data_IF_133952440006
#
_entry.id   IF_133952440006
#
_cell.length_a   1.000
_cell.length_b   1.000
_cell.length_c   1.000
_cell.angle_alpha   90.00
_cell.angle_beta   90.00
_cell.angle_gamma   90.00
#
_symmetry.space_group_name_H-M   'P 1'
#
loop_
_entity.id
_entity.type
_entity.pdbx_description
1 polymer ?
#
# COMPACT_ATOMS: atom_id res chain seq x y z
N UNK A 1 -27.39 23.45 10.77
CA UNK A 1 -28.13 24.32 9.75
C UNK A 1 -27.87 23.95 8.50
N UNK A 2 -29.13 22.88 7.87
CA UNK A 2 -28.92 22.15 6.78
C UNK A 2 -29.52 23.21 5.87
N UNK A 3 -28.64 23.35 4.30
CA UNK A 3 -29.07 23.89 3.26
C UNK A 3 -29.14 22.74 1.78
N UNK A 4 -29.55 22.52 1.38
CA UNK A 4 -29.40 21.13 -0.06
C UNK A 4 -29.71 22.29 -1.27
N UNK A 5 -29.47 21.75 -2.24
CA UNK A 5 -29.19 22.36 -3.31
C UNK A 5 -29.21 21.49 -4.31
N UNK A 6 -30.38 20.96 -4.76
CA UNK A 6 -30.65 20.03 -6.39
C UNK A 6 -30.84 20.63 -7.85
N UNK A 7 -30.06 19.68 -8.73
CA UNK A 7 -30.17 19.93 -9.68
C UNK A 7 -30.42 18.47 -10.31
N UNK A 8 -31.30 18.70 -11.09
CA UNK A 8 -31.63 17.19 -12.02
C UNK A 8 -31.11 17.59 -13.48
N UNK A 9 -31.05 16.78 -14.63
CA UNK A 9 -31.09 15.35 -15.25
C UNK A 9 -29.95 15.28 -16.15
N UNK A 10 -30.06 13.91 -16.61
CA UNK A 10 -29.12 13.52 -17.68
C UNK A 10 -29.05 12.48 -17.87
N UNK A 11 -30.25 11.15 -18.16
CA UNK A 11 -29.99 9.74 -18.49
C UNK A 11 -29.55 9.37 -19.63
N UNK A 12 -28.60 8.23 -19.61
CA UNK A 12 -28.01 6.97 -20.58
C UNK A 12 -27.57 5.94 -19.58
N UNK A 13 -29.02 5.32 -20.24
CA UNK A 13 -28.78 3.40 -19.48
C UNK A 13 -28.41 3.12 -20.41
N UNK A 14 -27.10 2.06 -20.23
CA UNK A 14 -26.93 0.97 -21.08
C UNK A 14 -27.37 -0.01 -20.36
N UNK A 15 -28.50 -1.21 -20.88
CA UNK A 15 -29.70 -2.09 -20.37
C UNK A 15 -28.59 -3.06 -20.51
N UNK A 16 -29.04 -4.31 -19.99
CA UNK A 16 -28.29 -5.83 -19.90
C UNK A 16 -29.56 -6.38 -21.26
N UNK A 17 -28.78 -6.39 -22.04
CA UNK A 17 -29.11 -7.97 -23.49
C UNK A 17 -28.47 -8.15 -24.09
N UNK A 18 -27.00 -7.36 -24.31
CA UNK A 18 -25.58 -8.18 -25.31
C UNK A 18 -24.98 -8.96 -24.18
N UNK A 19 -24.62 -10.28 -25.00
CA UNK A 19 -23.78 -11.74 -24.58
C UNK A 19 -24.72 -12.37 -23.98
N UNK A 20 -25.86 -13.07 -24.07
CA UNK A 20 -26.21 -14.03 -24.15
C UNK A 20 -26.41 -15.14 -25.89
N UNK A 21 -25.32 -15.68 -25.92
CA UNK A 21 -25.53 -16.83 -26.88
C UNK A 21 -23.99 -18.12 -27.17
N UNK A 22 -23.81 -19.17 -26.17
CA UNK A 22 -23.44 -20.00 -27.19
C UNK A 22 -22.20 -20.83 -26.20
N UNK A 23 -22.59 -22.00 -25.81
CA UNK A 23 -21.73 -22.84 -26.10
C UNK A 23 -20.56 -23.41 -24.76
N UNK A 24 -21.26 -24.50 -24.33
CA UNK A 24 -20.94 -25.84 -23.26
C UNK A 24 -19.43 -25.98 -23.39
N UNK A 25 -18.32 -26.22 -22.35
CA UNK A 25 -17.15 -26.77 -22.37
C UNK A 25 -15.86 -26.28 -22.37
N UNK A 26 -15.61 -25.65 -21.59
CA UNK A 26 -13.77 -25.19 -21.29
C UNK A 26 -13.49 -24.92 -20.26
N UNK A 27 -13.64 -24.44 -19.25
CA UNK A 27 -13.19 -23.91 -18.03
C UNK A 27 -12.94 -24.23 -16.69
N UNK A 28 -12.67 -25.48 -16.80
CA UNK A 28 -11.89 -26.38 -15.77
C UNK A 28 -10.11 -26.60 -15.89
N UNK A 29 -9.34 -26.28 -16.60
CA UNK A 29 -7.84 -26.47 -17.45
C UNK A 29 -7.07 -25.20 -16.57
N UNK A 30 -7.76 -23.69 -15.95
CA UNK A 30 -6.56 -23.14 -15.83
C UNK A 30 -6.75 -22.85 -14.19
N UNK A 31 -7.59 -23.21 -13.30
CA UNK A 31 -7.64 -22.94 -11.87
C UNK A 31 -6.46 -23.83 -11.22
N UNK A 32 -6.47 -25.44 -11.45
CA UNK A 32 -5.10 -26.41 -10.90
C UNK A 32 -3.59 -25.92 -11.37
N UNK A 33 -3.75 -25.54 -12.15
CA UNK A 33 -2.13 -25.20 -12.38
C UNK A 33 -1.50 -23.85 -11.72
N UNK A 34 -2.32 -22.88 -11.51
CA UNK A 34 -1.76 -21.84 -10.41
C UNK A 34 -2.18 -22.02 -8.90
N UNK A 35 -2.79 -23.24 -8.65
CA UNK A 35 -2.79 -23.58 -7.34
C UNK A 35 -1.39 -24.19 -6.79
N UNK A 36 -0.29 -24.88 -7.75
CA UNK A 36 0.94 -25.29 -7.32
C UNK A 36 2.11 -24.20 -7.27
N UNK A 37 1.63 -23.14 -7.01
CA UNK A 37 2.98 -21.87 -6.81
C UNK A 37 2.34 -21.10 -5.44
N UNK A 38 3.11 -20.96 -4.50
CA UNK A 38 2.62 -19.83 -3.38
C UNK A 38 2.00 -18.99 -4.49
N UNK A 39 1.33 -18.19 -3.64
CA UNK A 39 0.36 -16.86 -4.62
C UNK A 39 1.58 -15.65 -4.54
N UNK A 40 2.76 -15.73 -4.21
CA UNK A 40 3.73 -14.76 -3.59
C UNK A 40 5.13 -15.04 -4.47
N UNK A 41 4.84 -16.55 -4.77
CA UNK A 41 6.27 -17.15 -5.68
C UNK A 41 7.04 -16.40 -6.26
N UNK A 42 8.75 -15.71 -5.80
CA UNK A 42 9.39 -15.34 -6.64
C UNK A 42 8.88 -13.37 -6.25
N UNK A 43 8.20 -12.73 -5.61
CA UNK A 43 8.01 -11.75 -5.21
C UNK A 43 8.46 -10.79 -4.42
N UNK A 44 8.62 -9.86 -4.12
CA UNK A 44 9.69 -9.15 -3.25
C UNK A 44 8.25 -8.31 -2.21
N UNK A 45 8.40 -8.54 -1.21
CA UNK A 45 7.27 -7.79 -0.24
C UNK A 45 8.00 -7.01 0.42
N UNK A 46 7.33 -5.91 1.09
CA UNK A 46 7.76 -4.98 2.12
C UNK A 46 6.69 -4.80 3.11
N UNK A 47 7.04 -4.69 4.39
CA UNK A 47 5.98 -4.74 5.49
C UNK A 47 6.86 -3.31 6.80
N UNK A 48 6.02 -2.90 6.25
CA UNK A 48 5.62 -1.70 7.16
C UNK A 48 5.35 -2.11 8.97
N UNK A 49 5.92 -1.65 10.14
CA UNK A 49 5.53 -2.41 11.13
C UNK A 49 6.26 -3.72 11.64
N UNK A 50 6.82 -4.15 10.01
CA UNK A 50 6.86 -6.18 10.08
C UNK A 50 7.83 -6.53 11.32
N UNK A 51 8.08 -5.89 12.72
CA UNK A 51 8.69 -6.04 13.34
C UNK A 51 8.26 -6.60 14.69
N UNK A 52 6.36 -6.62 14.57
CA UNK A 52 5.69 -6.93 15.64
C UNK A 52 4.36 -7.10 15.36
N UNK A 53 3.41 -8.08 15.90
CA UNK A 53 2.03 -7.74 16.19
C UNK A 53 1.62 -8.19 14.54
N UNK A 54 0.66 -8.07 14.00
CA UNK A 54 -0.04 -7.90 12.43
C UNK A 54 1.19 -7.71 11.64
N UNK A 55 2.13 -7.04 11.35
CA UNK A 55 3.00 -7.04 10.66
C UNK A 55 3.89 -8.03 10.80
N UNK A 56 4.48 -8.66 11.81
CA UNK A 56 5.30 -10.07 11.70
C UNK A 56 4.21 -11.02 11.46
N UNK A 57 3.05 -11.24 11.96
CA UNK A 57 2.45 -12.49 11.21
C UNK A 57 2.00 -12.32 9.80
N UNK A 58 2.02 -10.90 8.93
CA UNK A 58 1.42 -10.65 7.47
C UNK A 58 3.30 -11.34 6.85
N UNK A 59 4.20 -11.66 7.55
CA UNK A 59 5.64 -11.77 7.12
C UNK A 59 5.66 -12.79 7.02
N UNK A 60 5.51 -13.95 8.00
CA UNK A 60 5.87 -15.34 8.09
C UNK A 60 4.68 -16.00 6.80
N UNK A 61 3.44 -15.39 6.63
CA UNK A 61 2.78 -16.06 5.96
C UNK A 61 3.35 -15.23 4.21
N UNK A 62 3.89 -13.96 4.22
CA UNK A 62 4.47 -14.40 3.20
C UNK A 62 5.37 -14.91 2.46
N UNK A 63 6.71 -15.13 4.00
CA UNK A 63 7.46 -16.35 3.49
C UNK A 63 6.84 -17.33 3.17
N UNK A 64 5.74 -17.82 3.93
CA UNK A 64 4.91 -19.29 3.71
C UNK A 64 4.46 -19.77 2.18
N UNK A 65 3.85 -18.19 1.57
CA UNK A 65 3.00 -17.98 0.32
C UNK A 65 4.61 -17.83 -0.65
N UNK A 66 5.62 -18.05 -0.79
CA UNK A 66 6.57 -18.48 -1.57
C UNK A 66 7.51 -17.08 -1.70
N UNK A 67 7.33 -15.99 -1.27
CA UNK A 67 7.83 -14.32 -1.37
C UNK A 67 9.52 -14.74 -1.12
N UNK A 68 10.12 -14.48 -2.43
CA UNK A 68 11.43 -14.60 -3.16
C UNK A 68 12.20 -13.49 -1.66
N UNK A 69 11.54 -12.46 -1.70
CA UNK A 69 12.11 -11.96 -0.55
C UNK A 69 10.98 -11.43 0.61
N UNK A 70 11.16 -10.44 1.81
CA UNK A 70 10.61 -9.79 2.97
C UNK A 70 11.29 -9.36 3.42
N UNK A 71 11.02 -7.67 3.38
CA UNK A 71 11.41 -6.83 3.80
C UNK A 71 11.23 -5.90 5.26
N UNK A 72 11.58 -6.28 5.94
CA UNK A 72 10.66 -5.95 7.89
C UNK A 72 10.89 -4.44 8.20
N UNK A 73 10.42 -3.61 7.69
CA UNK A 73 10.72 -1.97 7.72
C UNK A 73 9.90 -1.66 9.34
N UNK A 74 10.70 -1.43 9.97
CA UNK A 74 10.20 -0.84 11.25
C UNK A 74 11.10 0.07 12.11
N UNK A 75 10.76 0.53 13.29
CA UNK A 75 11.63 1.84 13.73
C UNK A 75 12.12 0.78 15.11
N UNK A 76 11.90 0.19 15.34
CA UNK A 76 12.37 -1.25 16.35
C UNK A 76 13.47 -1.99 15.90
N UNK A 77 14.29 -1.59 16.03
CA UNK A 77 15.57 -2.23 15.48
C UNK A 77 15.91 -3.64 16.18
N UNK A 78 15.56 -3.29 17.23
CA UNK A 78 15.67 -4.92 18.30
C UNK A 78 15.22 -6.06 17.97
N UNK A 79 13.41 -5.77 17.41
CA UNK A 79 12.98 -6.60 17.35
C UNK A 79 12.59 -6.85 15.61
N UNK A 80 12.86 -5.61 15.20
CA UNK A 80 13.16 -5.67 13.25
C UNK A 80 14.05 -6.56 13.22
N UNK A 81 15.27 -7.03 13.65
CA UNK A 81 16.97 -7.49 13.16
C UNK A 81 15.80 -8.85 13.84
N UNK A 82 15.24 -9.32 15.26
CA UNK A 82 15.08 -11.00 15.53
C UNK A 82 13.51 -11.25 14.35
N UNK A 83 12.74 -10.42 14.27
CA UNK A 83 11.96 -10.72 12.82
C UNK A 83 12.83 -11.34 11.90
N UNK A 84 13.79 -10.73 11.46
CA UNK A 84 14.19 -10.69 9.92
C UNK A 84 15.22 -12.13 10.44
N UNK A 85 15.57 -12.51 11.38
CA UNK A 85 16.53 -13.42 11.79
C UNK A 85 15.58 -14.80 11.83
N UNK A 86 14.41 -14.75 12.54
CA UNK A 86 13.45 -15.49 12.94
C UNK A 86 12.86 -16.23 11.29
N UNK A 87 12.82 -15.19 10.49
CA UNK A 87 12.13 -15.33 8.69
C UNK A 87 13.19 -16.15 7.99
N UNK A 88 14.03 -16.04 8.48
CA UNK A 88 15.63 -16.89 7.81
C UNK A 88 16.12 -16.08 6.62
N UNK A 89 16.69 -16.61 5.70
CA UNK A 89 17.54 -15.83 4.75
C UNK A 89 16.79 -14.68 3.78
N UNK A 90 15.38 -15.38 3.57
CA UNK A 90 14.55 -14.22 2.84
C UNK A 90 13.89 -13.36 3.34
N UNK A 91 14.24 -13.07 5.01
CA UNK A 91 13.85 -11.85 5.39
C UNK A 91 15.20 -10.69 5.52
N UNK A 92 15.03 -9.54 5.82
CA UNK A 92 15.71 -8.64 5.78
C UNK A 92 14.92 -7.33 6.51
N UNK A 93 16.12 -6.81 7.29
CA UNK A 93 15.39 -5.66 8.28
C UNK A 93 16.02 -4.00 7.74
N UNK A 94 15.40 -3.60 7.67
CA UNK A 94 15.80 -1.91 6.58
C UNK A 94 14.87 -1.25 8.28
N UNK A 95 16.08 -0.60 8.60
CA UNK A 95 15.34 1.11 10.06
C UNK A 95 14.89 1.62 9.48
N UNK A 96 14.05 2.12 9.50
CA UNK A 96 13.21 3.86 9.12
C UNK A 96 11.76 3.69 8.53
N UNK A 97 11.35 5.21 8.86
CA UNK A 97 10.29 5.57 8.39
C UNK A 97 10.38 6.38 7.16
N UNK A 98 10.20 6.70 5.92
CA UNK A 98 10.51 7.88 4.95
C UNK A 98 10.05 9.23 4.73
N UNK A 99 10.69 9.27 5.98
CA UNK A 99 10.75 11.08 6.45
C UNK A 99 11.51 12.07 5.16
N UNK A 100 10.98 13.07 4.98
CA UNK A 100 11.79 13.95 4.10
C UNK A 100 13.51 14.37 4.80
N UNK A 101 14.48 13.87 4.24
CA UNK A 101 15.89 13.84 4.87
C UNK A 101 16.46 15.55 5.08
N UNK A 102 16.41 15.35 6.25
CA UNK A 102 17.08 16.68 6.65
C UNK A 102 15.98 17.98 7.28
N UNK A 103 14.99 17.34 7.15
CA UNK A 103 13.59 18.50 7.78
C UNK A 103 13.06 17.79 8.56
N UNK A 104 12.58 18.57 9.69
CA UNK A 104 11.82 17.83 11.00
C UNK A 104 10.37 19.12 10.39
N UNK A 105 9.08 17.98 10.64
CA UNK A 105 7.73 18.88 10.27
C UNK A 105 7.52 19.61 11.38
N UNK A 106 7.58 20.84 11.68
CA UNK A 106 7.40 21.92 12.37
C UNK A 106 6.02 22.07 12.09
N UNK A 107 4.88 22.90 13.66
CA UNK A 107 3.69 23.74 13.37
C UNK A 107 3.36 24.47 12.04
N UNK A 108 4.90 24.97 11.61
CA UNK A 108 4.79 26.02 10.77
C UNK A 108 4.20 25.08 9.22
N UNK A 109 4.66 24.09 8.59
CA UNK A 109 4.38 23.38 8.09
C UNK A 109 2.83 23.12 7.52
N UNK A 110 2.36 22.11 8.69
CA UNK A 110 1.17 22.15 8.69
C UNK A 110 0.24 23.60 8.63
N UNK A 111 0.27 24.84 9.06
CA UNK A 111 -0.15 25.94 9.07
C UNK A 111 -0.41 26.45 7.30
N UNK A 112 1.34 25.73 6.89
CA UNK A 112 1.50 26.37 5.74
C UNK A 112 0.20 25.54 4.89
N UNK A 113 0.61 23.92 4.58
CA UNK A 113 -0.70 23.34 3.77
C UNK A 113 -1.80 23.72 4.36
N UNK A 114 -2.76 24.08 5.73
CA UNK A 114 -3.98 24.64 5.54
C UNK A 114 -4.48 26.24 5.28
N UNK A 115 -2.95 27.24 4.93
CA UNK A 115 -3.28 28.05 3.87
C UNK A 115 -3.11 27.80 2.84
N UNK A 116 -2.60 26.72 2.18
CA UNK A 116 -2.54 26.46 0.70
C UNK A 116 -3.90 25.93 0.51
N UNK A 117 -4.78 25.18 1.42
CA UNK A 117 -6.08 24.45 1.04
C UNK A 117 -7.16 25.89 0.69
N UNK A 118 -6.55 26.83 1.97
CA UNK A 118 -7.87 27.68 1.82
C UNK A 118 -7.52 28.86 1.07
N UNK A 119 -6.49 29.07 -0.18
CA UNK A 119 -6.29 29.82 -1.21
C UNK A 119 -6.65 29.45 -2.52
N UNK A 120 -6.74 30.84 -3.24
CA UNK A 120 -7.15 30.46 -4.60
C UNK A 120 -6.16 29.52 -5.11
N UNK A 121 -4.31 28.95 -4.99
CA UNK A 121 -3.94 28.05 -5.02
C UNK A 121 -4.81 26.81 -5.80
N UNK A 122 -5.38 26.28 -4.57
CA UNK A 122 -6.40 25.02 -4.28
C UNK A 122 -7.56 25.01 -4.86
N UNK A 123 -7.97 26.09 -5.80
CA UNK A 123 -9.03 26.15 -6.30
C UNK A 123 -9.90 24.87 -6.93
N UNK A 124 -9.01 23.84 -7.50
CA UNK A 124 -9.10 22.84 -7.73
C UNK A 124 -9.11 21.48 -7.14
N UNK A 125 -8.79 21.29 -5.78
CA UNK A 125 -7.96 20.47 -4.96
C UNK A 125 -8.94 20.25 -4.00
N UNK A 126 -10.14 19.20 -4.00
CA UNK A 126 -10.66 18.73 -3.26
C UNK A 126 -10.99 17.00 -2.90
N UNK A 127 -11.39 16.94 -2.15
CA UNK A 127 -11.70 15.44 -1.58
C UNK A 127 -10.88 14.06 -1.60
N UNK A 128 -9.56 14.88 -1.29
CA UNK A 128 -8.50 14.32 -0.47
C UNK A 128 -7.94 14.17 0.72
N UNK A 129 -7.03 13.65 1.23
CA UNK A 129 -6.53 13.80 2.61
C UNK A 129 -5.20 14.25 1.99
N UNK A 130 -4.62 15.76 2.52
CA UNK A 130 -3.53 16.16 2.33
C UNK A 130 -2.73 15.88 3.63
N UNK A 131 -1.88 14.73 3.14
CA UNK A 131 -0.58 14.14 4.25
C UNK A 131 0.61 15.03 4.38
N UNK A 132 1.09 15.82 5.80
CA UNK A 132 2.29 16.89 5.84
C UNK A 132 2.69 15.99 6.98
N UNK A 133 3.96 14.75 6.44
CA UNK A 133 4.78 14.36 7.61
C UNK A 133 5.23 13.82 6.64
N UNK A 134 6.73 15.09 5.51
CA UNK A 134 7.50 14.38 5.07
C UNK A 134 7.35 13.02 4.61
N UNK A 135 6.47 12.10 3.99
CA UNK A 135 6.40 11.07 3.44
C UNK A 135 6.17 9.76 4.38
N UNK A 136 6.59 9.87 5.92
CA UNK A 136 6.43 8.83 6.71
C UNK A 136 5.06 8.19 6.42
N UNK A 137 4.00 8.51 5.95
CA UNK A 137 2.80 7.90 5.69
C UNK A 137 3.00 6.99 4.25
N UNK A 138 3.42 7.59 3.40
CA UNK A 138 3.61 7.10 2.23
C UNK A 138 4.36 6.13 1.42
N UNK A 139 5.99 6.49 1.73
CA UNK A 139 6.93 6.11 1.45
C UNK A 139 8.78 5.03 1.82
N UNK A 140 9.08 4.77 1.46
CA UNK A 140 10.20 4.09 1.70
C UNK A 140 11.67 4.24 0.98
N UNK A 141 12.62 5.10 1.62
CA UNK A 141 13.90 4.66 0.95
C UNK A 141 14.66 3.50 1.18
N UNK A 142 14.45 2.60 0.05
CA UNK A 142 15.39 1.59 0.27
C UNK A 142 16.88 1.49 -0.11
N UNK A 143 17.77 1.50 0.13
CA UNK A 143 18.91 1.33 -0.19
C UNK A 143 19.16 -0.55 -0.49
N UNK A 144 18.50 -0.97 -1.53
CA UNK A 144 18.41 -2.04 -1.83
C UNK A 144 20.08 -2.66 -2.20
N UNK A 145 20.73 -3.54 -2.02
CA UNK A 145 21.90 -4.06 -2.47
C UNK A 145 21.42 -3.75 -4.22
N UNK A 146 22.42 -3.81 -4.95
CA UNK A 146 22.36 -3.98 -6.47
C UNK A 146 22.86 -5.73 -6.37
N UNK A 147 22.50 -6.35 -7.31
CA UNK A 147 22.98 -7.90 -7.72
C UNK A 147 24.17 -7.39 -8.20
#
# INVERSE_FOLDING_TARGET
MMMMMLRLAGEARRTAKDVATGAAGGERWLSAAAAAKGRLEGKIAIITGGASGLGKATAHEFIREGAGAVIIADVNSGTGLRTAEELGPRAQFVRGLGELRGAACEAVDVARAAAYLASDDAKYVSGHNLVVDGGFTSYKYMNLPQK
#
